data_IF_246015732966
#
_entry.id   IF_246015732966
#
_cell.length_a   1.000
_cell.length_b   1.000
_cell.length_c   1.000
_cell.angle_alpha   90.00
_cell.angle_beta   90.00
_cell.angle_gamma   90.00
#
_symmetry.space_group_name_H-M   'P 1'
#
loop_
_entity.id
_entity.type
_entity.pdbx_description
1 polymer ?
#
# COMPACT_ATOMS: atom_id res chain seq x y z
N UNK A 1 55.73 -27.26 16.88
CA UNK A 1 54.22 -26.11 17.93
C UNK A 1 54.68 -24.98 17.50
N UNK A 2 55.24 -24.17 17.58
CA UNK A 2 55.43 -22.77 17.45
C UNK A 2 54.66 -22.10 16.22
N UNK A 3 55.19 -22.48 15.18
CA UNK A 3 54.63 -22.00 13.40
C UNK A 3 53.54 -22.13 13.42
N UNK A 4 52.51 -23.71 14.10
CA UNK A 4 51.26 -24.09 13.91
C UNK A 4 50.42 -23.09 14.51
N UNK A 5 51.05 -22.55 15.44
CA UNK A 5 49.99 -21.51 16.12
C UNK A 5 50.48 -20.10 15.93
N UNK A 6 51.29 -19.43 15.20
CA UNK A 6 51.50 -18.63 14.25
C UNK A 6 50.69 -18.47 13.57
N UNK A 7 50.45 -19.45 12.46
CA UNK A 7 49.27 -19.57 11.70
C UNK A 7 48.23 -19.53 11.91
N UNK A 8 47.65 -19.97 13.25
CA UNK A 8 46.47 -20.22 13.92
C UNK A 8 46.08 -18.65 14.33
N UNK A 9 47.01 -18.05 14.84
CA UNK A 9 46.18 -16.61 15.23
C UNK A 9 46.21 -15.95 14.04
N UNK A 10 47.12 -15.95 13.15
CA UNK A 10 46.86 -15.17 11.92
C UNK A 10 45.62 -15.62 11.33
N UNK A 11 45.30 -16.44 10.95
CA UNK A 11 43.93 -16.85 10.60
C UNK A 11 42.57 -16.52 11.60
N UNK A 12 43.25 -16.47 12.66
CA UNK A 12 41.58 -15.97 13.84
C UNK A 12 42.19 -14.11 13.67
N UNK A 13 43.15 -13.73 13.33
CA UNK A 13 43.04 -12.33 13.22
C UNK A 13 42.02 -11.78 11.93
N UNK A 14 42.14 -12.53 10.78
CA UNK A 14 42.35 -12.42 9.32
C UNK A 14 40.23 -12.41 9.54
N UNK A 15 40.13 -13.37 10.66
CA UNK A 15 38.30 -13.60 10.93
C UNK A 15 37.52 -12.44 11.51
N UNK A 16 38.63 -11.32 12.17
CA UNK A 16 37.92 -10.05 12.59
C UNK A 16 37.51 -9.30 11.34
N UNK A 17 37.96 -9.26 10.45
CA UNK A 17 37.52 -8.23 9.19
C UNK A 17 36.62 -8.66 8.43
N UNK A 18 35.94 -9.87 9.26
CA UNK A 18 34.66 -10.03 8.21
C UNK A 18 33.72 -9.07 9.14
N UNK A 19 33.79 -8.69 8.24
CA UNK A 19 32.40 -7.38 8.83
C UNK A 19 31.55 -8.06 7.72
N UNK A 20 30.65 -9.36 8.44
CA UNK A 20 29.79 -9.58 7.68
C UNK A 20 28.69 -9.02 8.47
N UNK A 21 28.27 -7.56 7.38
CA UNK A 21 27.40 -6.50 7.18
C UNK A 21 26.16 -7.31 7.13
N UNK A 22 25.13 -8.12 7.67
CA UNK A 22 23.71 -8.46 7.87
C UNK A 22 23.46 -7.39 6.74
N UNK A 23 22.87 -7.68 5.91
CA UNK A 23 22.44 -6.89 4.82
C UNK A 23 20.69 -6.72 5.11
N UNK A 24 21.12 -5.89 6.02
CA UNK A 24 19.44 -5.45 6.49
C UNK A 24 18.42 -5.06 5.16
N UNK A 25 16.90 -5.83 5.06
CA UNK A 25 16.71 -5.03 3.75
C UNK A 25 16.22 -4.36 4.06
N UNK A 26 16.25 -3.06 3.33
CA UNK A 26 15.70 -1.66 3.70
C UNK A 26 14.54 -1.55 3.20
N UNK A 27 13.22 -1.79 3.36
CA UNK A 27 11.91 -2.26 2.78
C UNK A 27 11.27 -1.20 3.08
N UNK A 28 11.84 0.09 3.89
CA UNK A 28 10.93 1.31 3.86
C UNK A 28 11.31 2.46 2.59
N UNK A 29 12.29 2.59 1.47
CA UNK A 29 12.58 2.49 0.16
C UNK A 29 11.43 2.04 -0.28
N UNK A 30 11.67 0.66 -0.94
CA UNK A 30 10.40 0.41 -1.52
C UNK A 30 9.22 0.07 -1.28
N UNK A 31 9.16 0.23 -0.25
CA UNK A 31 7.54 0.62 0.65
C UNK A 31 6.84 1.60 0.26
N UNK A 32 8.09 3.22 0.40
CA UNK A 32 7.37 4.08 0.27
C UNK A 32 7.31 4.39 -1.47
N UNK A 33 8.31 3.71 -2.08
CA UNK A 33 7.93 3.92 -3.74
C UNK A 33 6.74 3.31 -4.02
N UNK A 34 6.37 2.23 -3.72
CA UNK A 34 4.78 1.94 -3.95
C UNK A 34 3.78 2.52 -3.23
N UNK A 35 3.95 3.19 -2.15
CA UNK A 35 2.92 3.87 -1.60
C UNK A 35 2.96 4.94 -2.51
N UNK A 36 3.92 6.08 -3.26
CA UNK A 36 3.84 6.82 -3.92
C UNK A 36 3.29 6.61 -5.07
N UNK A 37 3.42 5.44 -5.81
CA UNK A 37 3.07 5.37 -7.22
C UNK A 37 1.17 4.92 -7.10
N UNK A 38 1.34 4.04 -5.64
CA UNK A 38 -0.44 3.55 -5.58
C UNK A 38 -1.44 5.20 -5.29
N UNK A 39 -0.67 6.06 -4.73
CA UNK A 39 -1.24 7.13 -4.84
C UNK A 39 -1.73 8.25 -5.46
N UNK A 40 -0.42 7.90 -6.65
CA UNK A 40 -0.84 8.52 -8.06
C UNK A 40 -1.99 7.86 -8.64
N UNK A 41 -2.14 6.65 -8.57
CA UNK A 41 -3.16 5.83 -9.54
C UNK A 41 -4.38 5.59 -8.61
N UNK A 42 -4.15 5.63 -7.44
CA UNK A 42 -5.65 5.04 -6.56
C UNK A 42 -6.67 6.30 -7.33
N UNK A 43 -6.88 8.05 -7.39
CA UNK A 43 -7.52 8.09 -7.73
C UNK A 43 -8.89 8.08 -9.33
N UNK A 44 -7.88 7.66 -10.12
CA UNK A 44 -8.81 6.70 -11.13
C UNK A 44 -9.39 5.77 -11.34
N UNK A 45 -8.33 4.41 -9.92
CA UNK A 45 -9.24 3.25 -9.87
C UNK A 45 -10.18 3.63 -9.33
N UNK A 46 -10.62 4.49 -8.35
CA UNK A 46 -11.78 4.97 -7.29
C UNK A 46 -12.50 5.48 -8.49
N UNK A 47 -12.39 6.40 -9.32
CA UNK A 47 -13.51 6.58 -10.00
C UNK A 47 -13.63 5.25 -11.02
N UNK A 48 -13.04 4.64 -11.67
CA UNK A 48 -13.72 3.75 -12.28
C UNK A 48 -14.32 2.79 -11.67
N UNK A 49 -14.25 2.17 -10.29
CA UNK A 49 -15.14 1.57 -9.39
C UNK A 49 -16.24 2.01 -9.44
N UNK A 50 -16.33 3.83 -9.05
CA UNK A 50 -17.18 4.55 -8.76
C UNK A 50 -18.67 4.68 -10.20
N UNK A 51 -17.80 4.65 -11.30
CA UNK A 51 -18.97 4.66 -12.86
C UNK A 51 -19.66 2.85 -12.36
N UNK A 52 -18.81 1.74 -12.20
CA UNK A 52 -19.19 0.76 -12.17
C UNK A 52 -20.76 0.58 -11.35
N UNK A 53 -20.16 1.25 -10.04
CA UNK A 53 -21.77 1.55 -9.22
C UNK A 53 -22.85 2.08 -9.85
N UNK A 54 -22.51 3.31 -10.07
CA UNK A 54 -23.25 3.86 -11.35
C UNK A 54 -24.40 3.14 -11.91
N UNK A 55 -23.39 2.48 -12.88
CA UNK A 55 -23.97 2.07 -13.85
C UNK A 55 -24.80 0.85 -13.16
N UNK A 56 -24.16 0.35 -12.40
CA UNK A 56 -24.96 -1.29 -11.93
C UNK A 56 -26.65 -0.48 -10.83
N UNK A 57 -26.66 0.56 -10.67
CA UNK A 57 -27.73 1.27 -10.00
C UNK A 57 -28.69 2.04 -10.80
N UNK A 58 -28.26 2.02 -12.02
CA UNK A 58 -29.10 2.28 -13.58
C UNK A 58 -30.06 2.05 -13.62
N UNK A 59 -30.15 0.35 -13.22
CA UNK A 59 -31.39 -0.46 -13.71
C UNK A 59 -32.12 -0.62 -12.34
N UNK A 60 -31.76 0.62 -11.08
CA UNK A 60 -33.12 0.89 -10.27
C UNK A 60 -34.09 2.12 -10.87
N UNK A 61 -33.55 2.95 -11.76
CA UNK A 61 -33.81 4.25 -12.70
C UNK A 61 -34.55 3.58 -13.81
N UNK A 62 -34.30 2.63 -14.76
CA UNK A 62 -34.38 2.49 -15.78
C UNK A 62 -35.70 1.37 -15.88
N UNK A 63 -36.19 1.20 -14.96
CA UNK A 63 -37.60 -0.12 -14.76
C UNK A 63 -38.60 0.74 -14.86
N UNK A 64 -39.44 -0.44 -15.36
CA UNK A 64 -40.65 -0.16 -15.53
C UNK A 64 -41.43 0.51 -14.08
N UNK A 65 -41.06 -0.13 -13.19
CA UNK A 65 -41.50 -0.05 -11.60
C UNK A 65 -40.16 0.70 -10.62
N UNK A 66 -39.40 1.16 -11.47
CA UNK A 66 -37.88 1.70 -11.21
C UNK A 66 -38.24 2.05 -9.51
N UNK A 67 -37.21 1.62 -8.55
CA UNK A 67 -37.07 2.26 -7.70
C UNK A 67 -36.42 3.23 -7.22
N UNK A 68 -36.50 4.59 -7.97
CA UNK A 68 -35.33 5.71 -7.71
C UNK A 68 -34.71 5.70 -6.81
N UNK A 69 -35.53 5.94 -5.19
CA UNK A 69 -35.36 5.89 -3.98
C UNK A 69 -34.14 4.90 -3.87
N UNK A 70 -34.45 3.90 -3.82
CA UNK A 70 -32.86 3.08 -3.42
C UNK A 70 -32.02 2.61 -4.58
N UNK A 71 -31.91 3.50 -5.87
CA UNK A 71 -30.91 3.50 -6.75
C UNK A 71 -30.33 4.88 -6.19
N UNK A 72 -30.59 5.30 -5.90
CA UNK A 72 -29.99 7.42 -4.91
C UNK A 72 -29.33 6.62 -4.21
N UNK A 73 -30.45 6.16 -3.16
CA UNK A 73 -29.76 5.86 -1.50
C UNK A 73 -28.12 4.91 -1.59
N UNK A 74 -28.11 3.46 -2.76
CA UNK A 74 -27.08 3.40 -2.54
C UNK A 74 -25.75 3.78 -3.23
N UNK A 75 -25.82 4.90 -4.04
CA UNK A 75 -24.99 5.34 -4.77
C UNK A 75 -24.56 6.33 -3.60
N UNK A 76 -25.87 7.11 -2.74
CA UNK A 76 -25.23 8.13 -1.92
C UNK A 76 -24.44 7.67 -1.05
N UNK A 77 -24.95 6.07 0.10
CA UNK A 77 -24.07 5.46 0.69
C UNK A 77 -23.08 4.84 0.03
N UNK A 78 -22.27 4.34 -1.04
CA UNK A 78 -21.45 4.32 -1.47
C UNK A 78 -20.54 5.35 -2.09
N UNK A 79 -20.93 6.78 -2.28
CA UNK A 79 -20.03 7.63 -2.10
C UNK A 79 -19.49 8.20 -0.74
N UNK A 80 -20.60 8.05 0.26
CA UNK A 80 -20.10 8.74 1.58
C UNK A 80 -19.14 7.61 2.32
N UNK A 81 -19.10 6.38 1.89
CA UNK A 81 -18.04 5.39 2.48
C UNK A 81 -16.72 5.39 1.99
N UNK A 82 -16.76 5.42 0.65
CA UNK A 82 -15.80 6.16 -0.13
C UNK A 82 -14.59 7.00 -0.06
N UNK A 83 -15.96 7.93 0.28
CA UNK A 83 -15.32 9.68 0.45
C UNK A 83 -14.73 9.13 1.97
N UNK A 84 -15.13 8.31 2.99
CA UNK A 84 -14.70 8.41 4.32
C UNK A 84 -13.56 7.66 4.04
N UNK A 85 -13.25 6.95 3.01
CA UNK A 85 -11.74 5.89 3.56
C UNK A 85 -10.67 6.35 2.53
N UNK A 86 -11.19 7.52 1.18
CA UNK A 86 -10.33 8.35 1.14
C UNK A 86 -9.70 9.77 1.90
N UNK A 87 -10.61 9.87 2.91
CA UNK A 87 -10.06 10.75 3.65
C UNK A 87 -9.37 10.31 4.69
N UNK A 88 -10.05 9.26 5.56
CA UNK A 88 -9.06 8.28 6.62
C UNK A 88 -7.31 8.05 5.72
N UNK A 89 -7.31 7.48 4.80
CA UNK A 89 -5.97 7.30 3.71
C UNK A 89 -5.62 8.51 3.90
N UNK A 90 -6.06 9.67 3.25
CA UNK A 90 -5.14 10.84 3.39
C UNK A 90 -4.69 11.47 4.65
N UNK A 91 -5.54 11.02 5.59
CA UNK A 91 -4.91 11.56 6.93
C UNK A 91 -4.34 11.25 7.60
N UNK A 92 -3.86 9.76 7.40
CA UNK A 92 -3.10 8.88 7.90
C UNK A 92 -1.59 8.98 7.14
N UNK A 93 -2.00 9.84 5.89
CA UNK A 93 -0.68 9.45 4.77
C UNK A 93 -0.22 11.13 5.55
N UNK A 94 -1.26 11.61 5.62
CA UNK A 94 -0.38 13.16 6.21
C UNK A 94 0.02 12.49 7.74
N UNK A 95 0.05 12.51 8.81
CA UNK A 95 0.65 12.00 9.87
C UNK A 95 1.90 11.71 9.47
N UNK A 96 2.62 12.94 10.05
CA UNK A 96 4.24 12.72 9.34
C UNK A 96 5.12 12.02 10.68
N UNK A 97 5.04 10.93 10.37
CA UNK A 97 6.05 10.13 11.32
C UNK A 97 6.82 10.02 11.40
#
# INVERSE_FOLDING_TARGET
MKRILKKAFISLLMLQTLNLSAQSINLKGPAQNLANELKGVFPYIAVCIFIVVILSNLGHFASQNGDWKKGLTNIVIFAAVLGAIVGLVSYVGNLQV
#
